data_IF_473380171636
#
_entry.id   IF_473380171636
#
_cell.length_a   1.000
_cell.length_b   1.000
_cell.length_c   1.000
_cell.angle_alpha   90.00
_cell.angle_beta   90.00
_cell.angle_gamma   90.00
#
_symmetry.space_group_name_H-M   'P 1'
#
loop_
_entity.id
_entity.type
_entity.pdbx_description
1 polymer ?
#
# COMPACT_ATOMS: atom_id res chain seq x y z
N UNK A 1 16.79 -5.23 -5.32
CA UNK A 1 15.58 -4.79 -5.70
C UNK A 1 14.99 -3.23 -6.16
N UNK A 2 15.40 -2.32 -5.22
CA UNK A 2 14.92 -1.06 -6.39
C UNK A 2 15.36 -0.77 -7.69
N UNK A 3 16.07 -1.32 -8.32
CA UNK A 3 16.77 -1.62 -9.86
C UNK A 3 15.41 -2.19 -10.67
N UNK A 4 14.96 -3.40 -10.16
CA UNK A 4 14.02 -4.14 -10.47
C UNK A 4 12.38 -3.71 -10.47
N UNK A 5 12.52 -2.71 -9.00
CA UNK A 5 10.98 -2.53 -9.34
C UNK A 5 11.04 -0.80 -10.10
N UNK A 6 12.32 -0.36 -10.38
CA UNK A 6 12.28 0.99 -11.40
C UNK A 6 12.17 0.48 -12.87
N UNK A 7 12.40 -0.68 -13.18
CA UNK A 7 12.30 -1.41 -14.60
C UNK A 7 10.62 -1.55 -14.65
N UNK A 8 10.06 -2.37 -13.30
CA UNK A 8 8.38 -2.50 -13.84
C UNK A 8 7.83 -1.63 -13.65
N UNK A 9 7.98 -0.13 -12.71
CA UNK A 9 7.23 0.75 -12.92
C UNK A 9 8.09 2.23 -13.51
N UNK A 10 8.81 1.75 -14.92
CA UNK A 10 9.44 2.76 -15.63
C UNK A 10 8.31 3.46 -16.68
N UNK A 11 7.22 2.96 -17.39
CA UNK A 11 5.72 3.38 -17.97
C UNK A 11 5.04 4.00 -17.24
N UNK A 12 5.00 3.42 -15.72
CA UNK A 12 3.63 4.62 -14.74
C UNK A 12 4.69 5.56 -14.22
N UNK A 13 5.97 5.67 -14.14
CA UNK A 13 6.90 7.16 -14.37
C UNK A 13 6.76 7.97 -14.91
N UNK A 14 7.16 7.29 -16.49
CA UNK A 14 6.84 8.09 -17.73
C UNK A 14 5.74 9.18 -17.79
N UNK A 15 4.40 8.22 -17.40
CA UNK A 15 3.03 8.57 -17.69
C UNK A 15 2.58 9.46 -16.37
N UNK A 16 3.64 9.43 -15.48
CA UNK A 16 2.85 10.51 -14.18
C UNK A 16 3.56 11.53 -14.34
N UNK A 17 5.10 11.47 -14.81
CA UNK A 17 5.80 13.01 -15.20
C UNK A 17 4.76 13.65 -16.57
N UNK A 18 4.03 12.86 -17.68
CA UNK A 18 3.06 13.36 -18.57
C UNK A 18 2.30 13.91 -17.99
N UNK A 19 1.98 13.20 -17.03
CA UNK A 19 0.59 13.80 -16.13
C UNK A 19 0.87 15.44 -15.60
N UNK A 20 1.85 15.42 -15.04
CA UNK A 20 2.32 16.58 -14.15
C UNK A 20 2.24 17.55 -15.29
N UNK A 21 3.27 17.65 -16.46
CA UNK A 21 3.50 18.34 -16.85
C UNK A 21 2.45 18.90 -18.17
N UNK A 22 1.17 17.82 -18.32
CA UNK A 22 0.10 18.21 -18.84
C UNK A 22 -0.79 19.31 -18.38
N UNK A 23 -1.67 20.37 -19.11
CA UNK A 23 -2.61 20.79 -18.55
C UNK A 23 -3.57 20.29 -18.58
N UNK A 24 -4.48 20.09 -17.33
CA UNK A 24 -5.31 19.06 -16.98
C UNK A 24 -5.39 17.80 -17.84
N UNK A 25 -4.61 16.62 -17.69
CA UNK A 25 -4.78 14.74 -17.27
C UNK A 25 -5.80 14.66 -17.78
N UNK A 26 -7.09 15.42 -16.76
CA UNK A 26 -8.29 14.43 -16.21
C UNK A 26 -7.97 13.79 -15.16
N UNK A 27 -8.88 14.02 -14.07
CA UNK A 27 -8.29 13.02 -12.83
C UNK A 27 -9.21 11.21 -12.63
N UNK A 28 -10.27 11.49 -13.78
CA UNK A 28 -11.26 10.49 -13.69
C UNK A 28 -10.64 9.02 -13.34
N UNK A 29 -10.82 7.73 -12.75
CA UNK A 29 -10.42 6.67 -12.76
C UNK A 29 -11.74 5.95 -13.72
N UNK A 30 -11.84 5.58 -14.44
CA UNK A 30 -10.41 5.27 -15.81
C UNK A 30 -9.73 6.61 -16.36
N UNK A 31 -9.04 7.00 -16.81
CA UNK A 31 -8.47 8.09 -17.73
C UNK A 31 -9.03 8.47 -18.81
N UNK A 32 -10.20 9.67 -18.44
CA UNK A 32 -10.80 9.91 -20.07
C UNK A 32 -10.10 9.88 -21.23
N UNK A 33 -10.90 8.92 -22.40
CA UNK A 33 -10.14 8.24 -23.71
C UNK A 33 -9.81 9.41 -24.01
N UNK A 34 -10.28 10.80 -24.06
CA UNK A 34 -9.05 12.08 -25.27
C UNK A 34 -7.70 12.40 -24.53
N UNK A 35 -7.41 12.49 -22.99
CA UNK A 35 -6.46 12.06 -22.14
C UNK A 35 -5.48 10.95 -22.53
N UNK A 36 -5.98 10.06 -22.74
CA UNK A 36 -5.30 9.11 -22.68
C UNK A 36 -4.93 8.59 -24.10
N UNK A 37 -5.45 9.36 -25.21
CA UNK A 37 -5.01 9.10 -26.85
C UNK A 37 -4.35 10.11 -26.89
N UNK A 38 -3.92 11.39 -26.48
CA UNK A 38 -3.00 12.36 -26.09
C UNK A 38 -1.11 11.80 -25.53
N UNK A 39 -1.99 11.40 -24.27
CA UNK A 39 -0.43 10.03 -23.85
C UNK A 39 0.43 9.49 -24.42
N UNK A 40 -1.17 8.56 -24.87
CA UNK A 40 -0.48 7.58 -25.99
C UNK A 40 0.36 7.88 -27.32
N UNK A 41 0.12 8.67 -28.13
CA UNK A 41 0.75 9.65 -28.85
C UNK A 41 2.48 10.68 -28.54
N UNK A 42 2.16 11.30 -27.23
CA UNK A 42 3.19 11.82 -26.32
C UNK A 42 4.01 10.49 -26.37
N UNK A 43 3.62 9.47 -25.37
CA UNK A 43 4.72 8.83 -24.97
C UNK A 43 5.09 7.66 -25.99
N UNK A 44 4.35 7.22 -27.27
CA UNK A 44 4.73 6.86 -28.16
C UNK A 44 4.19 5.14 -27.52
N UNK A 45 3.10 5.05 -26.37
CA UNK A 45 2.79 4.23 -25.93
C UNK A 45 1.41 3.68 -26.72
N UNK A 46 0.83 2.50 -27.18
CA UNK A 46 -0.62 1.84 -27.08
C UNK A 46 -1.58 2.49 -26.30
N UNK A 47 -2.60 2.98 -26.13
CA UNK A 47 -3.65 3.18 -25.24
C UNK A 47 -4.30 2.12 -24.11
N UNK A 48 -3.43 0.97 -24.58
CA UNK A 48 -3.72 -0.50 -23.56
C UNK A 48 -2.63 0.26 -22.55
N UNK A 49 -1.27 0.37 -23.08
CA UNK A 49 -0.11 0.73 -22.14
C UNK A 49 -0.35 1.40 -21.42
N UNK A 50 -1.05 2.92 -22.04
CA UNK A 50 -1.53 4.29 -21.11
C UNK A 50 -2.16 4.09 -19.75
N UNK A 51 -3.18 3.14 -20.19
CA UNK A 51 -4.05 2.65 -19.48
C UNK A 51 -3.81 1.94 -18.13
N UNK A 52 -2.71 0.90 -18.44
CA UNK A 52 -1.68 0.01 -17.11
C UNK A 52 -1.07 0.45 -16.27
N UNK A 53 -0.26 1.53 -17.02
CA UNK A 53 0.74 2.73 -16.65
C UNK A 53 0.35 3.64 -15.87
N UNK A 54 -1.49 4.47 -15.87
CA UNK A 54 -1.79 5.00 -15.41
C UNK A 54 -2.39 4.22 -13.93
N UNK A 55 -2.57 3.32 -13.90
CA UNK A 55 -3.48 2.82 -13.02
C UNK A 55 -2.52 2.23 -11.50
N UNK A 56 -1.28 1.62 -12.49
CA UNK A 56 -0.02 1.42 -11.76
C UNK A 56 0.10 2.81 -11.03
N UNK A 57 0.49 3.48 -11.83
CA UNK A 57 0.72 5.09 -11.22
C UNK A 57 0.14 5.73 -10.08
N UNK A 58 -1.05 5.57 -10.14
CA UNK A 58 -2.19 5.54 -8.57
C UNK A 58 -2.14 4.82 -7.86
N UNK A 59 -1.74 3.27 -8.16
CA UNK A 59 -1.46 2.67 -7.34
C UNK A 59 -0.46 2.90 -6.00
N UNK A 60 1.06 2.86 -7.16
CA UNK A 60 1.77 3.14 -6.29
C UNK A 60 2.11 4.48 -5.76
N UNK A 61 1.50 5.04 -6.02
CA UNK A 61 0.88 6.67 -5.17
C UNK A 61 2.49 7.49 -6.09
N UNK A 62 2.86 7.40 -7.29
CA UNK A 62 3.38 8.47 -8.08
C UNK A 62 2.39 9.83 -8.81
N UNK A 63 1.09 9.14 -8.88
CA UNK A 63 0.00 10.08 -8.74
C UNK A 63 -0.82 10.45 -8.07
N UNK A 64 -1.40 11.76 -7.16
CA UNK A 64 -2.54 11.99 -6.52
C UNK A 64 -4.00 12.51 -6.76
N UNK A 65 -4.89 11.93 -7.21
CA UNK A 65 -5.76 12.42 -7.47
C UNK A 65 -6.70 13.26 -6.51
N UNK A 66 -6.76 14.46 -6.85
CA UNK A 66 -7.40 15.82 -6.04
C UNK A 66 -8.52 16.62 -6.93
N UNK A 67 -9.94 16.09 -6.77
CA UNK A 67 -11.25 16.47 -7.19
C UNK A 67 -10.68 15.94 -8.57
N UNK A 68 -11.00 16.89 -9.25
CA UNK A 68 -10.89 16.95 -11.11
C UNK A 68 -9.11 17.03 -11.98
N UNK A 69 -8.49 16.83 -10.59
CA UNK A 69 -6.87 17.17 -11.21
C UNK A 69 -6.16 16.14 -10.52
N UNK A 70 -5.29 15.84 -11.58
CA UNK A 70 -3.94 14.38 -11.00
C UNK A 70 -2.64 14.96 -10.74
N UNK A 71 -2.14 15.36 -9.46
CA UNK A 71 -0.82 16.29 -8.84
C UNK A 71 -0.08 14.69 -9.04
N UNK A 72 1.55 15.08 -8.83
CA UNK A 72 2.55 14.54 -8.78
C UNK A 72 2.78 14.24 -7.58
N UNK A 73 2.75 12.87 -7.26
CA UNK A 73 2.84 12.58 -5.57
C UNK A 73 4.57 12.72 -5.25
N UNK A 74 4.75 12.40 -4.18
CA UNK A 74 5.68 12.59 -3.49
C UNK A 74 6.45 11.49 -3.56
N UNK A 75 6.54 10.83 -4.04
CA UNK A 75 6.92 9.23 -4.55
C UNK A 75 7.99 9.48 -6.12
N UNK A 76 7.02 10.41 -6.75
CA UNK A 76 8.05 11.06 -7.88
C UNK A 76 8.28 11.38 -7.98
N UNK A 77 8.59 12.38 -6.99
CA UNK A 77 9.57 13.64 -6.59
C UNK A 77 11.20 13.35 -5.88
N UNK A 78 10.76 11.75 -5.41
CA UNK A 78 11.96 10.88 -4.79
C UNK A 78 12.45 10.05 -5.95
N UNK A 79 11.83 9.93 -6.92
CA UNK A 79 12.23 8.66 -7.20
C UNK A 79 13.50 8.02 -7.87
N UNK A 80 14.11 9.03 -8.39
CA UNK A 80 15.51 8.99 -8.92
C UNK A 80 16.87 9.25 -7.61
N UNK A 81 16.22 9.59 -6.64
CA UNK A 81 17.42 10.05 -5.85
C UNK A 81 16.91 9.13 -4.20
N UNK A 82 15.89 8.56 -3.95
CA UNK A 82 16.03 7.61 -3.05
C UNK A 82 14.86 5.84 -3.33
N UNK A 83 15.88 5.35 -2.70
CA UNK A 83 15.44 3.75 -3.52
C UNK A 83 14.48 3.45 -1.86
N UNK A 84 14.35 4.03 -1.35
CA UNK A 84 13.21 3.42 0.09
C UNK A 84 11.86 3.92 -0.44
N UNK A 85 11.14 4.94 -1.40
CA UNK A 85 10.26 5.85 -1.99
C UNK A 85 10.07 4.69 -3.13
N UNK A 86 10.98 4.56 -4.00
CA UNK A 86 10.57 3.08 -4.90
C UNK A 86 10.13 2.16 -4.38
N UNK A 87 10.68 0.83 -3.51
CA UNK A 87 10.27 0.24 -2.92
C UNK A 87 9.22 0.57 -2.03
N UNK A 88 8.89 1.58 -1.45
CA UNK A 88 7.67 1.75 -0.68
C UNK A 88 6.56 1.92 -1.94
N UNK A 89 7.03 2.84 -3.28
CA UNK A 89 5.94 2.46 -4.23
C UNK A 89 5.28 1.00 -4.54
N UNK A 90 6.79 0.08 -4.81
CA UNK A 90 6.29 -0.94 -5.24
C UNK A 90 5.31 -1.69 -4.65
N UNK A 91 5.28 -1.64 -3.29
CA UNK A 91 4.80 -2.36 -1.89
C UNK A 91 3.18 -2.08 -2.06
N UNK A 92 3.21 -0.35 -2.15
CA UNK A 92 1.71 -0.07 -2.06
C UNK A 92 1.06 -0.32 -3.37
N UNK A 93 1.96 0.00 -4.81
CA UNK A 93 0.96 -1.25 -5.64
C UNK A 93 0.10 -2.57 -5.31
N UNK A 94 1.37 -3.68 -4.25
CA UNK A 94 0.82 -4.78 -4.49
C UNK A 94 -0.66 -4.79 -3.52
N UNK A 95 -0.62 -3.72 -2.63
CA UNK A 95 -1.33 -3.58 -1.22
C UNK A 95 -2.57 -2.99 -1.93
N UNK A 96 -2.41 -1.91 -2.81
CA UNK A 96 -3.63 -1.38 -3.96
C UNK A 96 -4.31 -2.45 -4.80
N UNK A 97 -3.24 -2.96 -5.00
CA UNK A 97 -3.70 -4.25 -6.33
C UNK A 97 -4.91 -5.52 -5.74
N UNK A 98 -4.52 -5.89 -4.32
CA UNK A 98 -4.96 -6.66 -3.70
C UNK A 98 -6.64 -6.05 -3.37
N UNK A 99 -6.53 -4.72 -2.50
CA UNK A 99 -7.90 -4.19 -2.17
C UNK A 99 -8.94 -4.22 -3.69
N UNK A 100 -8.62 -3.94 -4.92
CA UNK A 100 -9.56 -3.53 -6.06
C UNK A 100 -9.24 -4.48 -7.23
N UNK A 101 -8.81 -5.90 -6.59
CA UNK A 101 -9.22 -7.03 -7.38
C UNK A 101 -9.80 -7.72 -6.36
N UNK A 102 -11.10 -8.07 -6.44
CA UNK A 102 -11.69 -9.28 -5.79
C UNK A 102 -11.00 -10.62 -5.83
N UNK A 103 -10.63 -11.40 -4.80
CA UNK A 103 -10.41 -12.63 -4.82
C UNK A 103 -10.99 -14.01 -6.22
N UNK A 104 -10.07 -14.27 -6.66
CA UNK A 104 -10.87 -15.01 -7.56
C UNK A 104 -12.12 -15.97 -6.84
N UNK A 105 -13.31 -16.44 -7.88
CA UNK A 105 -14.56 -17.16 -7.01
C UNK A 105 -14.05 -18.75 -6.10
N UNK A 106 -14.02 -18.99 -5.36
CA UNK A 106 -13.34 -19.88 -4.10
C UNK A 106 -12.56 -19.85 -3.60
N UNK A 107 -11.70 -18.50 -3.95
CA UNK A 107 -10.78 -18.01 -2.60
C UNK A 107 -11.17 -17.34 -1.86
N UNK A 108 -10.56 -17.09 -0.50
CA UNK A 108 -10.96 -16.38 0.26
C UNK A 108 -10.36 -15.21 0.40
N UNK A 109 -10.58 -13.40 0.14
CA UNK A 109 -10.26 -12.55 0.67
C UNK A 109 -8.71 -12.11 1.10
N UNK A 110 -8.75 -13.12 2.23
CA UNK A 110 -7.59 -12.89 3.20
C UNK A 110 -6.44 -13.67 2.90
N UNK A 111 -6.89 -14.57 2.02
CA UNK A 111 -5.58 -15.41 1.50
C UNK A 111 -5.03 -14.65 0.14
N UNK A 112 -5.59 -13.82 -0.89
CA UNK A 112 -4.86 -13.02 -1.41
C UNK A 112 -3.40 -12.14 -0.63
N UNK A 113 -4.37 -11.44 0.10
CA UNK A 113 -3.26 -10.78 0.93
C UNK A 113 -2.26 -10.79 1.96
N UNK A 114 -2.70 -12.33 2.09
CA UNK A 114 -1.54 -13.19 2.32
C UNK A 114 -0.23 -13.28 2.14
N UNK A 115 -1.00 -13.89 0.39
CA UNK A 115 -0.07 -13.74 -0.76
C UNK A 115 0.63 -12.86 -1.21
N UNK A 116 -0.04 -11.70 -1.23
CA UNK A 116 1.29 -10.38 -1.56
C UNK A 116 2.25 -10.29 0.08
N UNK A 117 1.73 -10.28 0.80
CA UNK A 117 2.50 -9.72 2.14
C UNK A 117 3.50 -10.59 2.32
N UNK A 118 3.22 -11.87 1.80
CA UNK A 118 4.66 -13.07 1.47
C UNK A 118 5.45 -13.04 0.01
N UNK A 119 5.16 -11.96 -0.92
CA UNK A 119 6.17 -11.57 -2.31
C UNK A 119 7.33 -10.92 -2.06
N UNK A 120 7.60 -10.50 -1.16
CA UNK A 120 8.73 -9.54 -1.00
C UNK A 120 9.56 -10.98 -0.36
N UNK A 121 9.72 -11.86 0.56
CA UNK A 121 10.80 -12.90 0.74
C UNK A 121 10.90 -13.74 -0.57
N UNK A 122 10.00 -14.11 -1.37
CA UNK A 122 9.76 -15.22 -2.70
C UNK A 122 10.58 -14.13 -3.70
N UNK A 123 10.48 -13.16 -3.82
CA UNK A 123 10.88 -12.67 -4.67
C UNK A 123 12.85 -12.27 -4.17
N UNK A 124 12.89 -12.28 -2.54
CA UNK A 124 14.27 -12.23 -2.42
C UNK A 124 15.17 -13.44 -2.60
N UNK A 125 14.40 -14.42 -1.94
CA UNK A 125 15.50 -15.33 -2.68
C UNK A 125 15.29 -16.27 -4.06
N UNK A 126 13.93 -15.72 -5.12
CA UNK A 126 14.49 -16.03 -6.40
C UNK A 126 15.32 -15.05 -6.97
N UNK A 127 16.07 -13.88 -6.20
CA UNK A 127 17.32 -13.65 -6.73
C UNK A 127 18.68 -13.76 -6.29
N UNK A 128 18.06 -14.52 -4.93
CA UNK A 128 19.61 -15.10 -4.33
C UNK A 128 19.83 -16.98 -5.12
N UNK A 129 18.60 -17.30 -5.32
CA UNK A 129 18.45 -19.01 -6.70
C UNK A 129 19.79 -18.49 -7.91
N UNK A 130 19.50 -17.47 -8.01
CA UNK A 130 20.76 -17.40 -9.38
C UNK A 130 20.17 -18.08 -10.99
N UNK A 131 19.06 -18.62 -10.71
CA UNK A 131 18.42 -19.70 -11.83
C UNK A 131 17.18 -19.93 -11.45
N UNK A 132 16.91 -20.65 -12.56
CA UNK A 132 15.52 -21.16 -13.13
C UNK A 132 14.88 -22.14 -11.45
N UNK A 133 14.10 -21.01 -10.92
CA UNK A 133 12.80 -22.48 -9.54
C UNK A 133 12.05 -22.90 -9.92
N UNK A 134 11.34 -24.00 -10.17
CA UNK A 134 10.56 -24.66 -10.57
C UNK A 134 9.16 -24.27 -10.13
N UNK A 135 8.09 -24.58 -10.50
CA UNK A 135 6.88 -23.56 -10.25
C UNK A 135 6.21 -23.93 -8.93
N UNK A 136 6.13 -25.98 -8.51
CA UNK A 136 5.82 -25.97 -7.55
C UNK A 136 6.46 -26.01 -6.48
N UNK A 137 7.81 -25.97 -6.75
CA UNK A 137 8.71 -25.24 -5.56
C UNK A 137 8.56 -23.60 -5.29
N UNK A 138 7.84 -23.21 -5.84
CA UNK A 138 7.90 -21.78 -5.91
C UNK A 138 6.87 -21.40 -4.97
N UNK A 139 5.49 -22.13 -5.35
CA UNK A 139 4.50 -22.41 -4.47
C UNK A 139 4.52 -22.82 -2.91
N UNK A 140 5.31 -24.09 -2.68
CA UNK A 140 5.61 -24.42 -1.64
C UNK A 140 6.10 -23.77 -0.67
N UNK A 141 7.11 -23.06 -1.54
CA UNK A 141 7.64 -21.65 -0.93
C UNK A 141 7.03 -20.65 -0.27
N UNK A 142 5.73 -20.01 -1.09
CA UNK A 142 4.69 -19.35 -1.00
C UNK A 142 4.39 -19.61 0.31
N UNK A 143 3.67 -20.88 0.21
CA UNK A 143 2.60 -21.47 1.39
C UNK A 143 3.64 -21.69 2.61
N UNK A 144 4.52 -22.14 2.65
CA UNK A 144 5.61 -22.10 4.01
C UNK A 144 5.43 -20.60 4.23
N UNK A 145 5.63 -19.79 3.80
CA UNK A 145 6.00 -18.26 4.46
C UNK A 145 4.68 -17.65 4.53
N UNK A 146 3.04 -18.12 4.09
CA UNK A 146 1.67 -17.72 4.56
C UNK A 146 1.71 -18.02 6.14
N UNK A 147 1.79 -19.84 5.54
CA UNK A 147 1.88 -20.45 7.19
C UNK A 147 2.90 -19.52 8.66
N UNK A 148 4.02 -18.90 8.44
CA UNK A 148 4.43 -18.99 9.39
C UNK A 148 4.28 -17.03 9.53
N UNK A 149 3.83 -16.22 8.65
CA UNK A 149 3.04 -15.04 8.79
C UNK A 149 1.90 -15.47 9.57
N UNK A 150 1.35 -16.54 9.45
CA UNK A 150 0.29 -16.54 10.00
C UNK A 150 0.20 -16.92 11.64
N UNK A 151 1.39 -17.65 11.72
CA UNK A 151 1.96 -18.32 12.91
C UNK A 151 2.23 -16.63 14.05
N UNK A 152 3.20 -16.57 13.32
CA UNK A 152 3.20 -15.11 13.59
C UNK A 152 1.98 -14.27 14.18
N UNK A 153 1.24 -13.91 13.50
CA UNK A 153 0.12 -12.98 13.68
C UNK A 153 -1.20 -13.72 14.91
N UNK A 154 -0.63 -15.22 15.29
CA UNK A 154 -1.09 -15.73 16.22
C UNK A 154 -0.68 -15.59 17.51
N UNK A 155 0.68 -15.18 17.75
CA UNK A 155 1.45 -15.23 18.88
C UNK A 155 1.40 -14.18 19.18
N UNK A 156 0.64 -13.02 18.99
CA UNK A 156 0.32 -11.76 19.76
C UNK A 156 -0.27 -12.30 20.97
N UNK A 157 0.87 -11.83 22.40
CA UNK A 157 -0.32 -12.23 23.52
C UNK A 157 -1.16 -11.10 23.71
N UNK A 158 -2.10 -11.37 23.96
CA UNK A 158 -3.45 -10.73 24.20
C UNK A 158 -3.08 -11.02 25.51
N UNK A 159 -2.26 -9.83 26.31
CA UNK A 159 -2.05 -9.73 27.74
C UNK A 159 -3.38 -9.39 28.68
N UNK A 160 -3.79 -10.35 29.52
CA UNK A 160 -5.04 -10.75 30.23
C UNK A 160 -5.86 -9.46 30.46
N UNK A 161 -7.06 -9.79 29.79
CA UNK A 161 -7.96 -9.11 30.31
C UNK A 161 -8.88 -9.38 32.01
N UNK A 162 -8.67 -8.72 32.88
CA UNK A 162 -9.73 -8.45 33.86
C UNK A 162 -9.29 -7.08 34.99
N UNK A 163 -9.74 -6.41 35.60
CA UNK A 163 -10.98 -6.56 36.00
C UNK A 163 -11.63 -4.94 35.58
N UNK A 164 -12.78 -4.56 35.12
CA UNK A 164 -13.82 -3.87 35.73
C UNK A 164 -14.58 -4.32 37.01
N UNK A 165 -14.38 -3.18 37.66
CA UNK A 165 -15.64 -3.25 38.65
C UNK A 165 -15.03 -4.09 40.31
N UNK A 166 -13.94 -3.36 40.56
CA UNK A 166 -14.19 -3.10 42.40
C UNK A 166 -12.94 -2.76 42.97
N UNK A 167 -12.86 -1.87 43.56
CA UNK A 167 -13.31 -1.54 44.66
C UNK A 167 -13.35 0.07 45.06
N UNK A 168 -14.61 1.04 45.15
CA UNK A 168 -14.01 2.34 45.87
C UNK A 168 -13.87 2.09 47.16
N UNK A 169 -13.02 3.67 47.22
CA UNK A 169 -12.87 4.53 48.01
C UNK A 169 -13.85 5.24 48.88
N UNK A 170 -14.92 4.43 49.91
CA UNK A 170 -15.14 5.73 50.21
C UNK A 170 -14.38 6.18 51.36
N UNK A 171 -13.98 7.42 51.70
CA UNK A 171 -13.77 7.70 52.37
C UNK A 171 -14.54 9.26 52.88
N UNK A 172 -15.10 8.98 53.60
CA UNK A 172 -15.08 9.54 55.39
C UNK A 172 -14.59 10.98 55.18
N UNK A 173 -15.51 11.78 55.20
CA UNK A 173 -15.17 13.29 56.50
C UNK A 173 -14.15 13.87 56.64
N UNK A 174 -14.28 15.17 56.01
CA UNK A 174 -13.45 16.30 56.42
C UNK A 174 -14.73 17.33 57.02
N UNK A 175 -14.94 18.04 58.13
CA UNK A 175 -15.82 18.27 58.27
C UNK A 175 -15.12 19.84 58.28
N UNK A 176 -15.54 21.04 57.76
CA UNK A 176 -16.09 22.62 57.62
C UNK A 176 -16.58 22.89 58.98
N UNK A 177 -15.83 23.57 59.71
CA UNK A 177 -16.08 24.71 60.30
C UNK A 177 -16.58 25.64 60.04
N UNK A 178 -18.11 26.15 60.66
CA UNK A 178 -18.99 27.25 60.47
C UNK A 178 -18.35 28.32 61.51
N UNK A 179 -18.46 29.11 61.34
CA UNK A 179 -18.13 30.73 62.31
C UNK A 179 -16.85 31.17 62.53
N UNK A 180 -16.79 31.97 62.24
CA UNK A 180 -17.42 33.68 62.89
C UNK A 180 -17.27 34.92 62.32
N UNK A 181 -17.75 35.69 62.38
CA UNK A 181 -18.01 36.80 62.07
C UNK A 181 -16.88 38.03 62.54
N UNK A 182 -16.73 39.03 62.27
CA UNK A 182 -16.67 40.38 62.23
C UNK A 182 -16.05 41.47 61.16
N UNK A 183 -16.06 42.43 60.42
CA UNK A 183 -17.24 43.57 61.18
C UNK A 183 -17.42 44.26 60.19
#
# INVERSE_FOLDING_TARGET
MARQARTVLADAVRIAHWAAGAPAPGSAAPLATQALQRAATALELSPAQVRAGWDRARLAGLIELHGDTARPGWRLRAWDRDDSAVLRGWVALFDAWSLVHAAPEGIEAGAVAEAVEAVPQVLSLLQLSAGPVAVPALLDLLAQRIAELQEERCEVPYGAGRSAAESAPATTGRPVPAADRSA
#
